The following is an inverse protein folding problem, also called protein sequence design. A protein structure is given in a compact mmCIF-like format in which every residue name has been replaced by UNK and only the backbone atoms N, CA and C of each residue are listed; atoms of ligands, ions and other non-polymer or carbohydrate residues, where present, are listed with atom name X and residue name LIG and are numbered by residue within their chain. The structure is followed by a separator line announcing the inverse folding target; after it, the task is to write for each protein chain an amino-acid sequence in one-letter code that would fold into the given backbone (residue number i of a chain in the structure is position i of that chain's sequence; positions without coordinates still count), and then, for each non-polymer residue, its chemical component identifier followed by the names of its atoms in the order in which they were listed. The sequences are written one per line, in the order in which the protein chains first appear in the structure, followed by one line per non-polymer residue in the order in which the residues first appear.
data_IF_952741037870
#
_entry.id   IF_952741037870
#
_cell.length_a   1.000
_cell.length_b   1.000
_cell.length_c   1.000
_cell.angle_alpha   90.00
_cell.angle_beta   90.00
_cell.angle_gamma   90.00
#
_symmetry.space_group_name_H-M   'P 1'
#
loop_
_entity.id
_entity.type
_entity.pdbx_description
1 polymer ?
#
# COMPACT_ATOMS: atom_id res chain seq x y z
N UNK A 1 -5.98 -12.78 -41.91
CA UNK A 1 -6.80 -11.95 -40.46
C UNK A 1 -5.72 -11.70 -39.46
N UNK A 2 -5.74 -10.91 -38.92
CA UNK A 2 -4.28 -10.55 -38.03
C UNK A 2 -4.86 -12.11 -36.89
N UNK A 3 -3.31 -12.24 -36.21
CA UNK A 3 -3.62 -13.09 -35.43
C UNK A 3 -4.24 -12.97 -33.98
N UNK A 4 -4.98 -13.12 -33.26
CA UNK A 4 -5.75 -12.79 -32.19
C UNK A 4 -4.47 -13.36 -30.68
N UNK A 5 -4.55 -12.54 -30.48
CA UNK A 5 -3.29 -12.31 -29.20
C UNK A 5 -4.44 -12.27 -27.85
N UNK A 6 -4.06 -13.12 -26.93
CA UNK A 6 -4.12 -13.16 -25.56
C UNK A 6 -2.41 -12.37 -24.64
N UNK A 7 -3.14 -12.19 -23.57
CA UNK A 7 -2.06 -11.39 -22.70
C UNK A 7 -2.55 -12.16 -21.32
N UNK A 8 -2.26 -12.63 -20.75
CA UNK A 8 -2.70 -12.60 -18.97
C UNK A 8 -1.94 -12.21 -17.82
N UNK A 9 -2.85 -11.17 -17.52
CA UNK A 9 -2.04 -10.26 -16.29
C UNK A 9 -1.81 -8.77 -17.05
N UNK A 10 -2.27 -7.95 -16.07
CA UNK A 10 -1.98 -6.26 -16.30
C UNK A 10 -1.07 -5.55 -15.76
N UNK A 11 -0.67 -6.44 -15.08
CA UNK A 11 1.31 -6.00 -14.38
C UNK A 11 1.92 -5.81 -15.47
N UNK A 12 3.35 -4.99 -15.10
CA UNK A 12 3.67 -3.88 -15.56
C UNK A 12 4.12 -4.42 -17.26
N UNK A 13 4.69 -5.70 -17.08
CA UNK A 13 5.08 -6.81 -17.96
C UNK A 13 3.69 -6.45 -19.26
N UNK A 14 3.34 -6.98 -19.15
CA UNK A 14 1.84 -7.37 -19.92
C UNK A 14 1.11 -5.84 -20.54
N UNK A 15 0.94 -4.76 -19.38
CA UNK A 15 0.95 -3.87 -20.16
C UNK A 15 1.55 -2.98 -21.06
N UNK A 16 2.60 -3.02 -20.76
CA UNK A 16 4.00 -2.86 -21.98
C UNK A 16 3.65 -3.48 -22.82
N UNK A 17 3.54 -4.64 -22.77
CA UNK A 17 3.96 -5.62 -24.03
C UNK A 17 2.00 -5.71 -25.16
N UNK A 18 1.22 -5.17 -24.16
CA UNK A 18 -0.13 -4.63 -24.94
C UNK A 18 0.04 -2.84 -25.32
N UNK A 19 1.06 -2.23 -24.82
CA UNK A 19 1.38 -0.93 -25.47
C UNK A 19 1.91 -0.85 -26.81
N UNK A 20 2.86 -1.72 -26.38
CA UNK A 20 4.36 -1.97 -27.77
C UNK A 20 2.56 -2.59 -29.00
N UNK A 21 2.20 -3.62 -28.77
CA UNK A 21 1.49 -4.00 -29.83
C UNK A 21 0.99 -2.79 -30.45
N UNK A 22 -0.16 -1.99 -29.72
CA UNK A 22 -0.88 -0.80 -29.65
C UNK A 22 -0.34 0.44 -30.71
N UNK A 23 0.96 0.43 -30.69
CA UNK A 23 1.99 1.47 -31.25
C UNK A 23 2.02 0.95 -32.37
N UNK A 24 1.94 -0.14 -33.13
CA UNK A 24 1.95 -0.43 -34.10
C UNK A 24 0.49 -1.19 -34.83
N UNK A 25 -0.34 -1.05 -34.21
CA UNK A 25 -1.58 -1.23 -34.39
C UNK A 25 -2.14 -2.58 -34.66
N UNK A 26 -1.49 -3.22 -33.50
CA UNK A 26 -2.13 -4.65 -33.39
C UNK A 26 -2.78 -4.49 -31.76
N UNK A 27 -3.76 -5.07 -31.71
CA UNK A 27 -4.82 -4.66 -30.63
C UNK A 27 -4.91 -6.30 -29.96
N UNK A 28 -4.14 -6.66 -28.93
CA UNK A 28 -4.23 -8.06 -27.85
C UNK A 28 -5.47 -7.83 -27.39
N UNK A 29 -6.37 -8.74 -26.74
CA UNK A 29 -6.59 -9.09 -25.67
C UNK A 29 -6.05 -9.07 -24.15
N UNK A 30 -6.19 -8.14 -23.10
CA UNK A 30 -5.67 -8.47 -21.95
C UNK A 30 -6.52 -8.85 -21.36
N UNK A 31 -6.51 -9.91 -20.12
CA UNK A 31 -7.37 -10.55 -18.86
C UNK A 31 -6.49 -10.45 -17.86
N UNK A 32 -7.29 -9.74 -16.85
CA UNK A 32 -6.66 -9.51 -15.58
C UNK A 32 -7.93 -10.08 -14.24
N UNK A 33 -7.36 -10.47 -13.61
CA UNK A 33 -8.12 -11.00 -12.37
C UNK A 33 -8.39 -10.04 -11.49
N UNK A 34 -7.92 -8.86 -11.34
CA UNK A 34 -8.38 -8.23 -10.47
C UNK A 34 -9.59 -6.96 -11.00
N UNK A 35 -10.77 -7.14 -9.72
CA UNK A 35 -12.23 -6.82 -10.61
C UNK A 35 -12.34 -5.00 -10.95
N UNK A 36 -11.10 -4.30 -10.50
CA UNK A 36 -10.83 -3.07 -11.07
C UNK A 36 -9.40 -2.44 -11.25
N UNK A 37 -8.99 -1.08 -12.04
CA UNK A 37 -7.60 -0.95 -12.03
C UNK A 37 -7.06 -0.52 -10.23
N UNK A 38 -8.34 0.20 -9.78
CA UNK A 38 -7.65 0.61 -8.40
C UNK A 38 -7.43 -0.68 -7.68
N UNK A 39 -7.67 -2.20 -7.93
CA UNK A 39 -7.82 -3.13 -6.58
C UNK A 39 -6.57 -3.38 -5.71
N UNK A 40 -5.79 -2.40 -6.41
CA UNK A 40 -4.29 -2.81 -5.89
C UNK A 40 -3.90 -1.94 -4.92
N UNK A 41 -3.04 -2.30 -3.58
CA UNK A 41 -2.60 -1.10 -2.30
C UNK A 41 -1.02 -1.40 -2.47
N UNK A 42 -0.61 -2.21 -3.64
CA UNK A 42 0.58 -2.55 -4.12
C UNK A 42 1.89 -1.29 -3.63
N UNK A 43 2.24 -1.30 -2.98
CA UNK A 43 3.79 0.30 -2.89
C UNK A 43 4.81 0.03 -3.01
N UNK A 44 5.85 0.52 -3.00
CA UNK A 44 6.96 0.51 -3.67
C UNK A 44 7.28 1.42 -4.96
N UNK A 45 8.85 1.64 -5.25
CA UNK A 45 9.28 1.78 -6.63
C UNK A 45 9.63 0.76 -7.16
N UNK A 46 10.19 1.12 -8.46
CA UNK A 46 10.69 0.52 -9.80
C UNK A 46 11.76 1.43 -10.13
N UNK A 47 12.75 0.85 -10.32
CA UNK A 47 14.03 1.39 -11.33
C UNK A 47 14.23 1.08 -12.69
N UNK A 48 14.06 1.49 -13.63
CA UNK A 48 14.03 1.59 -15.09
C UNK A 48 15.45 1.85 -15.95
N UNK A 49 15.91 0.60 -16.18
CA UNK A 49 17.69 0.92 -16.32
C UNK A 49 17.29 1.56 -17.83
N UNK A 50 18.55 1.99 -18.47
CA UNK A 50 18.76 2.46 -19.96
C UNK A 50 19.30 1.34 -20.82
N UNK A 51 18.73 1.30 -22.27
CA UNK A 51 18.50 -0.19 -22.98
C UNK A 51 17.70 -1.22 -22.34
N UNK A 52 17.46 -1.20 -21.72
CA UNK A 52 15.58 -1.97 -21.15
C UNK A 52 14.68 -1.55 -20.87
N UNK A 53 14.38 -1.40 -19.67
CA UNK A 53 13.00 -0.82 -19.08
C UNK A 53 12.68 0.87 -19.48
N UNK A 54 13.93 1.91 -19.40
CA UNK A 54 13.50 2.97 -20.20
C UNK A 54 13.30 2.84 -22.57
N UNK A 55 13.91 2.09 -22.60
CA UNK A 55 14.13 1.87 -24.13
C UNK A 55 12.43 0.88 -24.09
N UNK A 56 11.89 0.43 -23.05
CA UNK A 56 10.44 -0.10 -23.75
C UNK A 56 9.61 1.21 -23.12
N UNK A 57 10.05 2.60 -22.24
CA UNK A 57 8.57 3.58 -22.17
C UNK A 57 8.96 4.28 -23.49
N UNK A 58 10.49 4.67 -23.94
CA UNK A 58 9.96 5.03 -25.46
C UNK A 58 10.04 4.63 -26.62
N UNK A 59 9.74 3.49 -26.89
CA UNK A 59 9.26 2.64 -28.01
C UNK A 59 7.50 2.75 -27.94
N UNK A 60 7.39 2.75 -26.58
CA UNK A 60 6.03 2.32 -26.52
C UNK A 60 5.21 4.19 -26.39
N UNK A 61 6.34 5.00 -26.45
CA UNK A 61 6.11 6.61 -26.70
C UNK A 61 5.27 7.33 -25.74
N UNK A 62 5.55 6.42 -24.24
CA UNK A 62 5.48 6.96 -23.23
C UNK A 62 6.51 7.82 -22.16
N UNK A 63 7.96 7.99 -22.91
CA UNK A 63 8.58 8.90 -22.19
C UNK A 63 8.07 10.28 -22.05
N UNK A 64 7.61 10.90 -22.32
CA UNK A 64 7.24 12.38 -22.08
C UNK A 64 6.40 12.40 -20.40
N UNK A 65 5.60 11.13 -20.78
CA UNK A 65 5.01 11.35 -19.72
C UNK A 65 5.66 10.35 -18.41
N UNK A 66 6.47 9.46 -18.24
CA UNK A 66 7.40 8.94 -17.66
C UNK A 66 7.78 10.11 -16.65
N UNK A 67 8.64 10.97 -17.05
CA UNK A 67 9.40 11.96 -16.97
C UNK A 67 8.94 12.49 -16.11
N UNK A 68 8.03 12.72 -15.89
CA UNK A 68 7.01 13.73 -15.34
C UNK A 68 7.13 13.22 -13.51
N UNK A 69 6.52 11.86 -13.21
CA UNK A 69 7.22 10.95 -12.56
C UNK A 69 8.09 10.61 -11.95
N UNK A 70 8.82 10.62 -12.90
CA UNK A 70 10.79 9.38 -12.55
C UNK A 70 11.37 10.75 -11.80
N UNK A 71 11.67 9.93 -10.87
CA UNK A 71 12.78 9.93 -9.32
C UNK A 71 14.09 9.68 -9.28
N UNK A 72 15.07 10.81 -9.85
CA UNK A 72 16.06 10.64 -10.07
C UNK A 72 16.90 10.56 -8.70
N UNK A 73 16.31 11.42 -7.89
CA UNK A 73 16.96 11.22 -6.66
C UNK A 73 16.56 9.88 -5.76
N UNK A 74 15.75 9.40 -6.50
CA UNK A 74 15.11 8.36 -5.58
C UNK A 74 16.28 7.00 -5.78
N UNK A 75 17.35 7.07 -6.26
CA UNK A 75 18.46 6.52 -6.78
C UNK A 75 19.49 6.29 -5.95
N UNK A 76 19.42 7.14 -4.73
CA UNK A 76 20.19 7.58 -3.91
C UNK A 76 20.11 6.13 -2.82
N UNK A 77 21.29 5.51 -2.47
CA UNK A 77 21.87 4.36 -1.55
C UNK A 77 22.87 4.98 -1.16
N UNK A 78 22.51 4.83 0.43
CA UNK A 78 22.80 4.96 1.45
C UNK A 78 23.02 3.77 2.37
N UNK A 79 24.59 3.29 2.96
CA UNK A 79 24.64 2.25 3.85
C UNK A 79 24.92 3.41 5.58
N UNK A 80 24.34 2.94 6.28
CA UNK A 80 24.52 3.91 7.59
C UNK A 80 24.98 2.51 8.76
N UNK A 81 25.55 3.56 9.83
CA UNK A 81 25.43 2.74 11.20
C UNK A 81 24.07 3.40 11.83
N UNK A 82 23.95 2.66 12.68
CA UNK A 82 23.31 2.47 13.94
C UNK A 82 23.22 3.96 14.33
N UNK A 83 24.25 4.80 14.17
CA UNK A 83 23.91 6.33 14.77
C UNK A 83 24.26 7.05 13.83
N UNK A 84 23.54 6.42 12.48
CA UNK A 84 23.13 7.27 10.59
C UNK A 84 24.56 8.21 10.31
N UNK A 85 26.05 7.21 10.82
CA UNK A 85 27.13 7.37 9.96
C UNK A 85 27.07 6.95 8.80
N UNK A 86 27.27 7.76 7.60
CA UNK A 86 27.54 7.01 6.70
C UNK A 86 28.41 6.20 5.95
N UNK A 87 28.68 5.38 5.86
CA UNK A 87 29.48 4.02 5.90
C UNK A 87 29.70 3.74 3.78
N UNK A 88 29.11 4.16 3.37
CA UNK A 88 28.46 4.10 1.87
C UNK A 88 27.47 5.24 0.78
N UNK A 89 27.81 5.91 0.66
CA UNK A 89 26.49 6.71 -0.70
C UNK A 89 26.99 6.39 -2.22
N UNK A 90 25.72 6.04 -2.87
CA UNK A 90 25.77 6.05 -4.09
C UNK A 90 24.83 7.81 -4.57
N UNK A 91 25.43 8.71 -4.96
CA UNK A 91 24.79 9.99 -5.15
C UNK A 91 23.88 9.77 -6.28
N UNK A 92 22.85 10.19 -6.42
CA UNK A 92 21.69 10.34 -7.81
C UNK A 92 22.50 10.96 -8.69
N UNK A 93 22.06 10.09 -9.60
CA UNK A 93 22.42 10.80 -11.30
C UNK A 93 21.13 11.55 -11.59
N UNK A 94 21.95 12.62 -12.60
CA UNK A 94 20.45 13.27 -12.76
C UNK A 94 20.37 13.03 -15.10
N UNK A 95 19.35 13.02 -15.71
CA UNK A 95 18.87 12.53 -16.73
C UNK A 95 19.82 12.51 -17.94
N UNK A 96 21.21 12.95 -17.43
CA UNK A 96 21.89 12.78 -18.71
C UNK A 96 23.14 11.88 -18.34
N UNK A 97 23.08 10.85 -17.13
CA UNK A 97 24.22 10.38 -17.40
C UNK A 97 22.94 9.02 -17.93
N UNK A 98 24.38 7.92 -18.49
CA UNK A 98 23.94 7.10 -19.40
C UNK A 98 23.41 5.73 -18.02
N UNK A 99 24.09 5.77 -16.67
CA UNK A 99 23.76 4.41 -15.81
C UNK A 99 22.55 5.23 -15.08
N UNK A 100 22.14 6.08 -15.47
CA UNK A 100 20.93 6.31 -14.46
C UNK A 100 19.53 5.89 -14.68
N UNK A 101 19.01 5.33 -13.59
CA UNK A 101 17.97 4.70 -13.15
C UNK A 101 16.71 4.98 -12.43
N UNK A 102 16.48 6.23 -12.97
CA UNK A 102 14.99 6.52 -12.26
C UNK A 102 14.33 5.88 -11.43
N UNK A 103 13.72 6.02 -10.26
CA UNK A 103 13.05 5.54 -9.54
C UNK A 103 11.38 5.79 -10.38
N UNK A 104 10.64 5.25 -9.91
CA UNK A 104 8.83 5.21 -10.76
C UNK A 104 8.08 4.24 -9.35
N UNK A 105 7.30 5.07 -9.21
CA UNK A 105 5.99 4.00 -8.15
C UNK A 105 5.32 3.52 -8.90
N UNK A 106 5.41 2.05 -8.86
CA UNK A 106 4.63 0.94 -9.16
C UNK A 106 3.09 1.05 -10.11
N UNK A 107 2.57 2.33 -8.69
CA UNK A 107 1.37 2.30 -8.89
C UNK A 107 1.02 3.62 -10.14
N UNK A 108 2.01 4.21 -10.04
CA UNK A 108 2.07 5.57 -11.36
C UNK A 108 2.37 5.07 -12.27
N UNK A 109 3.74 4.09 -12.49
CA UNK A 109 3.97 3.26 -13.99
C UNK A 109 2.96 2.32 -14.51
N UNK A 110 1.94 1.92 -13.76
CA UNK A 110 0.34 1.08 -14.07
C UNK A 110 -0.77 2.19 -14.40
N UNK A 111 -0.70 3.07 -13.68
CA UNK A 111 -1.34 4.08 -14.11
C UNK A 111 -1.25 4.64 -15.70
N UNK A 112 0.03 4.96 -15.52
CA UNK A 112 0.80 5.92 -17.12
C UNK A 112 0.20 4.88 -18.61
N UNK A 113 0.54 3.53 -17.99
CA UNK A 113 0.25 2.37 -18.78
C UNK A 113 -1.19 1.79 -19.47
N UNK A 114 -1.72 1.95 -18.26
CA UNK A 114 -3.15 2.06 -18.84
C UNK A 114 -4.33 2.63 -19.36
N UNK A 115 -3.90 4.50 -18.91
CA UNK A 115 -3.76 5.16 -19.60
C UNK A 115 -3.67 5.05 -20.93
N UNK A 116 -2.72 4.67 -21.70
CA UNK A 116 -2.04 4.41 -22.58
C UNK A 116 -2.91 3.71 -23.53
N UNK A 117 -3.72 2.51 -22.90
CA UNK A 117 -4.76 1.71 -23.74
C UNK A 117 -6.01 2.33 -24.11
N UNK A 118 -6.76 1.16 -24.66
CA UNK A 118 -8.26 1.72 -25.08
C UNK A 118 -8.64 0.89 -23.87
N UNK A 119 -10.21 1.25 -23.23
CA UNK A 119 -10.92 0.82 -22.34
C UNK A 119 -11.08 -0.85 -22.26
N UNK A 120 -11.33 -1.08 -23.94
CA UNK A 120 -11.85 -2.70 -24.18
C UNK A 120 -10.81 -3.68 -24.16
N UNK A 121 -9.08 -3.25 -24.44
CA UNK A 121 -8.45 -3.81 -24.58
C UNK A 121 -8.03 -4.66 -23.19
N UNK A 122 -8.87 -4.42 -21.97
CA UNK A 122 -8.35 -5.02 -20.80
C UNK A 122 -9.83 -5.49 -20.17
N UNK A 123 -9.91 -6.78 -20.08
CA UNK A 123 -11.01 -7.72 -19.73
C UNK A 123 -10.82 -7.59 -17.86
N UNK A 124 -11.52 -7.11 -17.11
CA UNK A 124 -11.03 -7.06 -15.61
C UNK A 124 -11.77 -8.15 -14.61
N UNK A 125 -11.86 -9.02 -13.52
CA UNK A 125 -12.43 -9.76 -12.92
C UNK A 125 -12.29 -11.39 -14.06
N UNK A 126 -11.29 -11.39 -14.77
CA UNK A 126 -10.72 -12.49 -15.71
C UNK A 126 -9.52 -13.37 -14.62
N UNK A 127 -10.06 -14.02 -13.78
CA UNK A 127 -9.11 -15.00 -13.15
C UNK A 127 -9.07 -16.20 -13.81
N UNK A 128 -7.66 -16.96 -14.39
CA UNK A 128 -7.44 -17.11 -15.66
C UNK A 128 -7.32 -18.76 -14.82
N UNK A 129 -8.59 -19.95 -15.65
CA UNK A 129 -8.45 -21.19 -14.80
C UNK A 129 -7.28 -22.12 -15.12
N UNK A 130 -7.43 -22.57 -16.83
CA UNK A 130 -6.73 -23.69 -17.94
C UNK A 130 -7.08 -22.71 -19.03
N UNK A 131 -6.25 -22.93 -20.07
CA UNK A 131 -5.48 -23.63 -21.49
C UNK A 131 -5.86 -24.64 -22.26
N UNK A 132 -6.71 -24.51 -23.12
CA UNK A 132 -6.46 -25.98 -23.54
C UNK A 132 -6.39 -25.73 -25.15
N UNK A 133 -5.75 -26.68 -25.90
CA UNK A 133 -5.95 -26.40 -27.41
C UNK A 133 -7.30 -27.07 -27.90
N UNK A 134 -7.92 -26.01 -28.88
CA UNK A 134 -9.13 -26.63 -29.89
C UNK A 134 -8.76 -27.45 -30.47
N UNK A 135 -10.39 -28.58 -29.99
CA UNK A 135 -10.16 -29.91 -30.46
C UNK A 135 -10.38 -29.88 -32.31
N UNK A 136 -10.54 -28.38 -32.55
CA UNK A 136 -10.97 -28.45 -34.30
C UNK A 136 -9.68 -27.84 -34.98
N UNK A 137 -8.51 -26.96 -33.99
CA UNK A 137 -7.09 -26.40 -34.51
C UNK A 137 -6.34 -26.39 -32.75
N UNK A 138 -5.71 -27.54 -33.08
CA UNK A 138 -4.72 -27.41 -31.89
C UNK A 138 -3.74 -26.30 -31.72
N UNK A 139 -3.68 -25.57 -33.00
CA UNK A 139 -2.87 -24.09 -33.20
C UNK A 139 -3.26 -22.89 -32.23
N UNK A 140 -4.86 -23.06 -31.68
CA UNK A 140 -5.75 -22.19 -31.72
C UNK A 140 -6.09 -22.44 -29.94
N UNK A 141 -6.40 -21.82 -29.10
CA UNK A 141 -5.89 -21.79 -27.78
C UNK A 141 -7.47 -21.34 -27.20
N UNK A 142 -8.13 -22.12 -26.53
CA UNK A 142 -9.42 -21.30 -25.28
C UNK A 142 -9.05 -21.63 -24.12
N UNK A 143 -9.16 -20.19 -23.68
CA UNK A 143 -8.85 -19.71 -22.62
C UNK A 143 -10.48 -19.88 -21.15
N UNK A 144 -10.07 -20.44 -20.55
CA UNK A 144 -11.28 -20.70 -19.68
C UNK A 144 -10.88 -19.87 -17.87
N UNK A 145 -11.81 -19.56 -17.59
CA UNK A 145 -11.70 -18.26 -16.35
C UNK A 145 -13.01 -19.23 -15.28
N UNK A 146 -12.29 -18.57 -14.29
CA UNK A 146 -13.10 -18.66 -12.61
C UNK A 146 -14.13 -18.12 -12.89
N UNK A 147 -15.46 -18.91 -13.12
CA UNK A 147 -16.68 -17.99 -13.76
C UNK A 147 -17.18 -18.71 -14.82
N UNK A 148 -16.84 -19.51 -15.13
CA UNK A 148 -17.42 -20.38 -16.32
C UNK A 148 -17.42 -19.63 -17.49
N UNK A 149 -16.84 -18.45 -17.57
CA UNK A 149 -16.65 -17.92 -18.91
C UNK A 149 -15.11 -18.51 -20.15
N UNK A 150 -15.47 -18.47 -20.96
CA UNK A 150 -14.70 -19.10 -22.07
C UNK A 150 -13.95 -18.29 -23.40
N UNK A 151 -13.12 -17.68 -23.46
CA UNK A 151 -12.51 -17.46 -24.54
C UNK A 151 -11.67 -17.86 -25.51
N UNK A 152 -12.11 -17.42 -26.75
CA UNK A 152 -11.78 -19.13 -27.74
C UNK A 152 -10.84 -18.39 -28.39
N UNK A 153 -9.74 -19.75 -29.48
CA UNK A 153 -9.70 -19.09 -30.75
C UNK A 153 -8.56 -17.76 -30.85
N UNK A 154 -7.49 -18.09 -29.97
CA UNK A 154 -6.15 -17.03 -29.67
C UNK A 154 -5.11 -18.11 -30.24
N UNK A 155 -4.37 -16.92 -31.03
CA UNK A 155 -3.07 -17.43 -31.75
C UNK A 155 -1.82 -17.47 -30.82
N UNK A 156 -1.73 -16.22 -30.14
CA UNK A 156 -0.44 -16.74 -29.38
C UNK A 156 -1.53 -16.02 -27.88
N UNK A 157 -0.68 -17.03 -26.68
CA UNK A 157 -1.15 -16.81 -25.66
C UNK A 157 0.21 -16.57 -24.50
N UNK A 158 0.23 -14.86 -24.34
CA UNK A 158 1.28 -14.67 -23.36
C UNK A 158 1.03 -14.49 -21.60
N UNK A 159 1.99 -15.53 -21.31
CA UNK A 159 1.55 -15.12 -19.63
C UNK A 159 2.32 -14.27 -19.40
N UNK A 160 1.81 -12.76 -18.44
CA UNK A 160 2.31 -11.61 -17.66
C UNK A 160 1.68 -12.29 -16.20
N UNK A 161 1.32 -13.27 -15.58
CA UNK A 161 0.29 -13.54 -14.95
C UNK A 161 0.96 -13.47 -13.61
N UNK A 162 2.42 -12.87 -13.58
CA UNK A 162 3.27 -13.30 -12.26
C UNK A 162 4.12 -14.58 -11.96
N UNK A 163 4.36 -14.49 -10.60
CA UNK A 163 4.96 -15.25 -10.46
C UNK A 163 4.52 -17.04 -10.07
N UNK A 164 3.27 -17.14 -10.21
CA UNK A 164 2.72 -18.35 -9.96
C UNK A 164 1.85 -18.41 -11.27
N UNK A 165 2.37 -18.30 -12.62
CA UNK A 165 1.77 -18.07 -13.87
C UNK A 165 1.01 -19.39 -14.35
N UNK A 166 0.04 -19.25 -14.62
CA UNK A 166 -0.99 -20.45 -15.10
C UNK A 166 -0.18 -20.81 -16.93
N UNK A 167 -0.01 -19.92 -17.61
CA UNK A 167 0.96 -19.98 -18.86
C UNK A 167 1.91 -20.53 -18.84
N UNK A 168 2.86 -20.54 -17.73
CA UNK A 168 4.46 -21.17 -17.26
C UNK A 168 3.90 -22.43 -17.46
N UNK A 169 3.12 -23.01 -16.68
CA UNK A 169 3.09 -24.18 -16.01
C UNK A 169 2.92 -25.37 -17.65
N UNK A 170 2.51 -24.60 -18.92
CA UNK A 170 2.28 -25.40 -19.94
C UNK A 170 3.73 -25.44 -20.73
N UNK A 171 4.46 -24.33 -19.93
CA UNK A 171 5.79 -24.14 -21.36
C UNK A 171 6.97 -24.55 -20.32
N UNK A 172 6.90 -25.11 -18.87
CA UNK A 172 8.34 -25.41 -17.91
C UNK A 172 7.57 -26.06 -17.32
N UNK A 173 8.19 -26.82 -16.57
CA UNK A 173 8.06 -27.41 -15.05
C UNK A 173 8.77 -26.73 -14.10
N UNK A 174 9.59 -25.93 -13.83
CA UNK A 174 9.98 -24.99 -13.21
C UNK A 174 8.99 -24.32 -12.00
N UNK A 175 9.15 -24.38 -10.65
CA UNK A 175 7.72 -23.68 -9.82
C UNK A 175 9.21 -22.86 -8.92
N UNK A 176 8.58 -21.47 -8.99
CA UNK A 176 9.08 -20.78 -7.62
C UNK A 176 9.17 -21.61 -6.61
N UNK A 177 10.27 -20.90 -5.81
CA UNK A 177 10.56 -21.33 -4.41
C UNK A 177 11.22 -20.56 -3.31
N UNK A 178 10.79 -20.60 -1.82
CA UNK A 178 11.38 -19.49 -1.11
C UNK A 178 12.82 -19.45 -1.25
N UNK A 179 12.98 -18.36 -1.47
CA UNK A 179 15.02 -18.21 -1.04
C UNK A 179 15.36 -18.09 -0.08
N UNK A 180 14.94 -18.19 1.22
CA UNK A 180 15.43 -18.13 2.71
C UNK A 180 15.51 -16.78 3.11
N UNK A 181 15.05 -16.01 2.13
CA UNK A 181 15.08 -14.70 3.01
C UNK A 181 13.52 -13.56 2.47
N UNK A 182 13.42 -13.28 3.93
CA UNK A 182 12.03 -12.48 3.89
C UNK A 182 12.74 -10.68 4.11
N UNK A 183 12.13 -9.79 3.53
CA UNK A 183 11.99 -8.48 3.46
C UNK A 183 11.30 -7.90 3.99
N UNK A 184 11.30 -6.62 5.27
CA UNK A 184 10.04 -6.29 5.86
C UNK A 184 10.31 -4.65 5.43
N UNK A 185 9.20 -4.07 4.31
CA UNK A 185 9.50 -2.86 4.19
C UNK A 185 8.50 -1.84 5.15
N UNK A 186 8.63 -0.46 5.73
CA UNK A 186 8.07 -0.11 6.69
C UNK A 186 7.99 1.38 5.83
N UNK A 187 6.51 1.97 5.48
CA UNK A 187 6.51 3.21 5.53
C UNK A 187 6.26 4.07 6.29
N UNK A 188 6.69 5.01 7.03
CA UNK A 188 5.99 6.17 7.72
C UNK A 188 5.31 7.60 7.25
N UNK A 189 4.49 7.09 7.10
CA UNK A 189 3.75 8.70 6.25
C UNK A 189 3.45 9.72 7.30
N UNK A 190 3.88 10.60 7.09
CA UNK A 190 3.96 11.86 7.75
C UNK A 190 4.41 11.81 8.92
N UNK A 191 5.88 11.50 9.49
CA UNK A 191 6.38 11.71 10.53
C UNK A 191 6.34 12.38 11.77
N UNK A 192 6.11 13.65 11.50
CA UNK A 192 5.96 15.09 11.64
C UNK A 192 4.73 15.73 12.10
N UNK A 193 3.50 14.72 12.04
CA UNK A 193 2.05 14.92 12.51
C UNK A 193 1.61 14.28 13.36
N UNK A 194 2.51 13.70 14.31
CA UNK A 194 1.76 13.09 15.16
C UNK A 194 1.11 13.94 16.55
N UNK A 195 -0.32 13.40 16.53
CA UNK A 195 -1.02 14.55 17.68
C UNK A 195 -1.81 13.95 18.44
N UNK A 196 -1.16 14.51 19.60
CA UNK A 196 -1.21 13.97 21.05
C UNK A 196 -2.12 15.37 21.91
N UNK A 197 -2.74 14.86 22.53
CA UNK A 197 -3.81 15.69 23.50
C UNK A 197 -2.74 15.72 24.80
N UNK A 198 -2.70 17.33 25.15
CA UNK A 198 -2.24 17.68 26.86
C UNK A 198 -3.48 17.18 27.39
N UNK A 199 -3.36 16.38 28.60
CA UNK A 199 -4.42 16.45 29.50
C UNK A 199 -5.76 17.65 29.74
N UNK A 200 -6.31 17.27 29.58
CA UNK A 200 -7.38 18.47 29.80
C UNK A 200 -8.69 17.80 30.33
N UNK A 201 -9.59 18.66 31.18
CA UNK A 201 -11.00 18.65 31.84
C UNK A 201 -12.17 19.67 31.14
N UNK A 202 -13.08 19.16 31.32
CA UNK A 202 -14.27 20.30 31.42
C UNK A 202 -15.24 20.24 31.98
N UNK A 203 -15.97 21.34 32.29
CA UNK A 203 -17.11 21.30 33.10
C UNK A 203 -18.11 20.39 32.44
N UNK A 204 -18.92 19.92 33.57
CA UNK A 204 -20.09 18.89 33.37
C UNK A 204 -20.97 20.01 32.75
N UNK A 205 -21.38 19.24 31.24
CA UNK A 205 -22.93 19.47 30.75
C UNK A 205 -23.99 18.39 30.82
N UNK A 206 -25.03 18.80 31.20
CA UNK A 206 -26.43 17.88 31.24
C UNK A 206 -26.32 17.39 29.74
N UNK A 207 -26.96 15.78 29.67
CA UNK A 207 -26.78 15.52 28.65
C UNK A 207 -25.61 15.14 27.44
N UNK A 208 -24.31 15.85 28.36
CA UNK A 208 -23.08 15.55 27.20
C UNK A 208 -22.06 15.24 28.20
N UNK A 209 -21.25 13.83 27.83
CA UNK A 209 -19.45 13.81 28.30
C UNK A 209 -18.94 12.97 27.30
N UNK A 210 -17.71 12.79 27.69
CA UNK A 210 -16.68 11.73 27.23
C UNK A 210 -15.97 10.67 27.76
N UNK A 211 -15.56 9.74 26.40
CA UNK A 211 -14.40 8.53 27.12
C UNK A 211 -13.70 8.25 25.93
N UNK A 212 -12.51 7.45 26.40
CA UNK A 212 -11.33 7.14 25.50
C UNK A 212 -10.52 8.22 24.76
N UNK A 213 -9.97 7.98 23.54
CA UNK A 213 -9.23 9.34 23.18
C UNK A 213 -10.03 10.57 22.98
N UNK A 214 -11.49 10.15 23.06
CA UNK A 214 -12.39 11.68 22.83
C UNK A 214 -12.24 12.49 24.11
N UNK A 215 -12.01 11.77 25.64
CA UNK A 215 -11.50 12.31 26.86
C UNK A 215 -10.47 12.54 27.18
N UNK A 216 -9.28 11.56 26.42
CA UNK A 216 -8.05 11.58 26.73
C UNK A 216 -6.77 10.89 25.88
N UNK A 217 -6.97 11.66 24.39
CA UNK A 217 -5.58 11.22 23.44
C UNK A 217 -4.60 11.16 24.71
N UNK A 218 -3.47 10.47 24.09
CA UNK A 218 -2.10 9.97 24.95
C UNK A 218 -1.40 9.53 23.81
N UNK A 219 -0.16 9.58 24.37
CA UNK A 219 0.67 8.48 23.65
C UNK A 219 0.71 7.02 24.20
N UNK A 220 0.90 6.10 22.63
CA UNK A 220 1.21 4.65 23.23
C UNK A 220 2.12 4.35 23.75
N UNK A 221 3.19 4.74 24.72
CA UNK A 221 5.11 4.52 25.14
C UNK A 221 4.73 3.36 26.06
N UNK A 222 3.31 3.65 26.72
CA UNK A 222 2.94 2.52 28.59
C UNK A 222 1.90 1.20 27.56
N UNK A 223 1.49 1.26 26.01
CA UNK A 223 1.03 0.06 26.19
C UNK A 223 -0.37 0.77 26.74
N UNK A 224 -0.92 1.74 26.93
CA UNK A 224 -2.50 2.62 27.66
C UNK A 224 -2.89 2.81 26.55
N UNK A 225 -4.13 3.55 26.49
CA UNK A 225 -5.43 3.87 25.67
C UNK A 225 -6.43 3.38 26.27
N UNK A 226 -6.14 1.68 24.89
CA UNK A 226 -7.60 1.56 25.07
C UNK A 226 -8.01 0.75 26.49
N UNK A 227 -7.46 0.05 27.40
CA UNK A 227 -7.57 -0.25 28.36
C UNK A 227 -8.08 0.77 29.54
N UNK A 228 -7.89 1.91 29.47
CA UNK A 228 -8.10 3.12 30.53
C UNK A 228 -9.70 3.64 29.65
N UNK A 229 -9.74 3.79 28.10
CA UNK A 229 -10.89 3.91 27.41
C UNK A 229 -12.36 2.93 28.05
N UNK A 230 -11.88 1.39 27.91
CA UNK A 230 -13.38 0.52 28.25
C UNK A 230 -13.08 0.64 29.75
N UNK A 231 -12.24 0.73 30.57
CA UNK A 231 -12.53 1.05 31.84
C UNK A 231 -13.47 2.56 32.01
N UNK A 232 -13.30 3.73 31.29
CA UNK A 232 -14.13 4.33 31.31
C UNK A 232 -15.76 4.02 30.97
N UNK A 233 -15.85 3.61 29.73
CA UNK A 233 -17.05 2.27 29.68
C UNK A 233 -17.61 2.35 30.44
N UNK A 234 -17.11 0.95 31.20
CA UNK A 234 -17.13 0.28 32.15
C UNK A 234 -17.93 0.91 33.89
N UNK A 235 -17.00 2.39 34.03
CA UNK A 235 -17.73 3.60 35.33
C UNK A 235 -18.69 4.45 35.08
N UNK A 236 -18.95 4.78 33.46
CA UNK A 236 -19.48 5.40 33.24
C UNK A 236 -21.09 4.39 32.65
N UNK A 237 -20.74 3.11 32.42
CA UNK A 237 -22.34 2.03 31.90
C UNK A 237 -22.65 2.22 33.99
N UNK A 238 -22.46 2.21 35.06
CA UNK A 238 -22.81 1.79 36.49
C UNK A 238 -22.90 3.35 37.04
N UNK A 239 -22.66 4.50 36.44
CA UNK A 239 -23.20 5.74 36.85
C UNK A 239 -24.14 6.26 35.82
N UNK A 240 -24.34 5.74 34.83
CA UNK A 240 -25.56 6.08 34.03
C UNK A 240 -26.86 4.82 34.48
N UNK A 241 -26.58 3.16 34.75
CA UNK A 241 -27.48 2.37 35.29
C UNK A 241 -28.34 3.60 36.53
N UNK A 242 -27.27 3.68 37.57
CA UNK A 242 -27.96 4.40 39.12
C UNK A 242 -28.62 5.31 38.91
N UNK A 243 -27.70 6.30 37.96
CA UNK A 243 -28.83 7.76 37.61
C UNK A 243 -29.91 7.73 37.01
N UNK A 244 -30.38 6.26 36.33
CA UNK A 244 -31.82 6.10 35.62
C UNK A 244 -32.37 5.62 36.73
N UNK A 245 -31.71 5.27 37.42
CA UNK A 245 -32.84 4.43 38.72
C UNK A 245 -32.95 5.65 39.94
N UNK A 246 -32.30 6.17 39.95
CA UNK A 246 -32.34 6.88 41.11
C UNK A 246 -33.13 8.55 40.31
N UNK A 247 -33.16 8.49 38.85
CA UNK A 247 -33.73 9.92 38.76
C UNK A 247 -32.66 10.86 38.48
N UNK A 248 -31.18 10.40 38.85
CA UNK A 248 -30.84 11.87 38.82
C UNK A 248 -29.25 11.61 37.99
N UNK A 249 -29.66 11.73 36.89
CA UNK A 249 -28.50 11.32 35.47
C UNK A 249 -27.10 11.86 35.67
N UNK A 250 -27.62 13.61 35.99
CA UNK A 250 -26.30 14.68 36.01
C UNK A 250 -25.29 14.40 36.29
N UNK A 251 -25.94 13.96 37.99
CA UNK A 251 -25.09 14.01 39.00
C UNK A 251 -24.11 12.71 38.70
N UNK A 252 -24.67 11.51 38.85
CA UNK A 252 -24.06 10.60 38.63
C UNK A 252 -23.02 10.32 37.23
N UNK A 253 -23.16 11.18 36.41
CA UNK A 253 -22.14 11.50 35.58
C UNK A 253 -21.31 12.34 35.92
N UNK A 254 -21.87 13.46 36.24
CA UNK A 254 -20.21 14.31 36.99
C UNK A 254 -19.26 13.86 37.87
N UNK A 255 -20.30 12.95 38.84
CA UNK A 255 -19.48 11.86 39.62
C UNK A 255 -18.50 10.96 38.65
N UNK A 256 -18.80 10.52 37.94
CA UNK A 256 -18.34 9.64 37.28
C UNK A 256 -16.72 10.40 36.40
N UNK A 257 -17.00 11.21 36.05
CA UNK A 257 -15.97 12.10 34.96
C UNK A 257 -14.79 12.89 36.28
N UNK A 258 -15.43 13.36 37.39
CA UNK A 258 -13.85 13.20 38.54
C UNK A 258 -12.88 12.04 38.17
N UNK A 259 -14.04 10.76 38.52
CA UNK A 259 -12.84 9.67 38.73
C UNK A 259 -12.23 9.91 37.09
N UNK A 260 -12.77 9.59 35.75
CA UNK A 260 -11.77 9.35 34.93
C UNK A 260 -11.00 10.28 34.70
N UNK A 261 -11.21 11.84 35.26
CA UNK A 261 -9.84 12.97 34.95
C UNK A 261 -8.72 12.18 35.85
N UNK A 262 -8.86 12.05 37.08
CA UNK A 262 -7.73 11.34 38.03
C UNK A 262 -7.43 9.62 36.87
N UNK A 263 -8.07 8.99 36.47
CA UNK A 263 -7.31 7.65 35.87
C UNK A 263 -6.79 8.55 34.14
N UNK A 264 -7.26 9.39 33.97
CA UNK A 264 -6.39 9.77 32.50
C UNK A 264 -5.66 10.63 32.70
N UNK A 265 -5.26 11.60 33.77
CA UNK A 265 -4.08 12.42 34.31
C UNK A 265 -2.81 11.17 34.53
N UNK A 266 -3.19 10.15 35.42
CA UNK A 266 -2.04 9.37 35.72
C UNK A 266 -1.41 8.76 34.08
N UNK A 267 -2.69 8.18 33.66
CA UNK A 267 -2.48 7.33 32.57
C UNK A 267 -1.63 8.46 31.31
N UNK A 268 -1.99 9.64 31.31
CA UNK A 268 -1.36 10.77 29.90
C UNK A 268 0.44 10.95 30.57
N UNK A 269 0.35 11.08 32.07
CA UNK A 269 1.60 11.42 32.36
C UNK A 269 2.56 10.23 32.28
N UNK A 270 2.28 9.05 32.27
CA UNK A 270 2.86 7.53 32.36
C UNK A 270 3.52 7.66 31.33
N UNK A 271 2.39 7.44 30.11
CA UNK A 271 2.96 7.11 28.58
C UNK A 271 3.70 8.48 27.99
N UNK A 272 3.27 9.95 28.42
CA UNK A 272 4.55 11.13 28.36
C UNK A 272 5.39 10.32 28.91
N UNK A 273 6.15 10.32 30.62
CA UNK A 273 6.89 10.08 30.66
C UNK A 273 7.98 8.61 30.16
N UNK A 274 6.93 7.77 29.41
CA UNK A 274 8.01 6.10 29.01
C UNK A 274 8.90 7.05 27.46
N UNK A 275 7.58 7.59 26.74
CA UNK A 275 8.11 8.59 25.44
C UNK A 275 9.37 8.96 25.65
N UNK A 276 9.63 10.16 26.27
CA UNK A 276 10.79 11.14 27.17
C UNK A 276 11.63 9.63 27.52
N UNK A 277 11.43 8.44 28.22
CA UNK A 277 12.73 8.05 28.07
C UNK A 277 13.44 6.99 27.13
N UNK A 278 12.34 6.31 26.33
CA UNK A 278 12.40 5.77 25.02
C UNK A 278 13.74 6.84 24.36
N UNK A 279 13.03 8.08 23.85
CA UNK A 279 13.42 8.90 23.18
C UNK A 279 14.79 9.63 23.93
N UNK A 280 15.13 9.42 25.32
CA UNK A 280 16.42 10.17 25.71
C UNK A 280 17.47 9.35 25.51
N UNK A 281 17.62 7.96 25.31
CA UNK A 281 18.69 6.96 24.47
C UNK A 281 19.70 7.86 24.08
N UNK A 282 20.64 7.37 24.28
CA UNK A 282 22.09 8.14 23.86
C UNK A 282 22.03 7.77 22.39
N UNK A 283 21.93 8.98 21.28
CA UNK A 283 22.10 8.76 20.00
C UNK A 283 20.56 9.03 19.43
N UNK A 284 19.69 8.85 20.43
CA UNK A 284 17.99 9.05 19.95
C UNK A 284 18.13 10.75 19.41
N UNK A 285 17.28 11.45 18.15
CA UNK A 285 17.16 12.79 18.51
C UNK A 285 16.07 13.31 19.48
N UNK A 286 16.65 14.55 19.28
CA UNK A 286 15.85 15.21 20.75
C UNK A 286 14.94 15.74 20.40
N UNK A 287 13.49 14.93 21.26
CA UNK A 287 12.08 15.62 20.00
C UNK A 287 11.56 17.15 20.55
N UNK A 288 12.69 17.87 21.98
CA UNK A 288 12.81 19.16 22.32
C UNK A 288 13.29 19.98 20.83
N UNK A 289 14.17 19.40 20.05
CA UNK A 289 14.97 20.53 19.12
C UNK A 289 13.98 20.40 17.83
N UNK A 290 12.97 19.33 17.59
CA UNK A 290 12.34 19.25 16.37
C UNK A 290 10.76 20.74 16.71
N UNK A 291 10.44 21.21 17.32
CA UNK A 291 9.32 22.33 18.06
C UNK A 291 9.80 23.39 17.51
#
# INVERSE_FOLDING_TARGET
MPPRIAIIGAGPAGLTLARLLAVQSIVPQVFEREPSPDSRSQGGSLDLHEGTGQQAVHDSGLWEEFRKYARYDGQEIKFLTKNCDVMFAEHPKDERDPDTKPEIDRKILREMLLKSLDNNVIKWGYTLDSIQPQSSNPRLYDLHFKGGEIEKGFDLVVGADGAWSHVRSLLSAAKPFYSGVSMVDIDITRPDKGEVDKFHKWDSRSGLTLIGDAAHLMTPFAGEGVNVAMWDALELSKAIVAGVKEGDLDTKIRESEEALFKRAEDACTRTESNMQQFMKTSGAPDPSAIA
#
